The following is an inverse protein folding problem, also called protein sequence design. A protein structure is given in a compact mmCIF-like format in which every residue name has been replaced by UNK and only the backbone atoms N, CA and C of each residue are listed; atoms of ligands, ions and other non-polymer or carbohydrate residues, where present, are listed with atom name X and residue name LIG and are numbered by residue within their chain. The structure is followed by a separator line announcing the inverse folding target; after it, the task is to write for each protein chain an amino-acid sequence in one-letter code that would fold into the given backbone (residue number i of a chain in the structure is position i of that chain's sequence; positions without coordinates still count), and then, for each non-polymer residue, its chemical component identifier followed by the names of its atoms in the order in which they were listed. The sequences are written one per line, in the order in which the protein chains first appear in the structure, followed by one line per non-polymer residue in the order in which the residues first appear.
data_IF_979877600973
#
_entry.id   IF_979877600973
#
_cell.length_a   1.000
_cell.length_b   1.000
_cell.length_c   1.000
_cell.angle_alpha   90.00
_cell.angle_beta   90.00
_cell.angle_gamma   90.00
#
_symmetry.space_group_name_H-M   'P 1'
#
loop_
_entity.id
_entity.type
_entity.pdbx_description
1 polymer ?
#
# COMPACT_ATOMS: atom_id res chain seq x y z
N UNK A 1 26.02 2.75 11.23
CA UNK A 1 25.63 2.42 10.18
C UNK A 1 24.88 1.61 10.17
N UNK A 2 25.52 2.95 10.47
CA UNK A 2 25.38 1.43 10.38
C UNK A 2 24.94 1.33 10.05
N UNK A 3 24.44 1.14 9.92
CA UNK A 3 24.16 0.84 9.61
C UNK A 3 24.02 0.73 9.11
N UNK A 4 24.57 1.33 9.58
CA UNK A 4 24.83 1.27 8.70
C UNK A 4 24.92 1.07 8.57
N UNK A 5 25.20 1.63 8.60
CA UNK A 5 25.50 1.02 7.45
C UNK A 5 25.44 1.14 7.65
N UNK A 6 25.64 1.76 7.83
CA UNK A 6 26.21 1.45 6.18
C UNK A 6 26.63 1.49 6.69
N UNK A 7 26.95 1.39 7.01
CA UNK A 7 27.72 1.35 5.67
C UNK A 7 27.88 1.22 5.65
N UNK A 8 28.34 1.24 5.52
CA UNK A 8 28.88 1.29 4.92
C UNK A 8 29.09 1.45 4.41
N UNK A 9 29.85 2.09 4.84
CA UNK A 9 30.38 1.95 3.58
C UNK A 9 30.77 2.01 3.34
N UNK A 10 31.17 1.98 3.61
CA UNK A 10 32.06 2.34 2.90
C UNK A 10 32.33 2.21 2.39
N UNK A 11 32.51 2.26 2.35
CA UNK A 11 32.42 2.55 1.21
C UNK A 11 32.50 2.58 0.71
N UNK A 12 32.90 2.62 0.60
CA UNK A 12 33.57 2.61 -0.03
C UNK A 12 33.62 2.60 -0.94
N UNK A 13 33.88 3.29 -0.89
CA UNK A 13 34.66 3.05 -1.20
C UNK A 13 34.55 3.70 -1.62
N UNK A 14 35.56 3.87 -1.83
CA UNK A 14 35.74 4.67 -2.67
C UNK A 14 35.44 5.04 -3.69
N UNK A 15 36.23 5.25 -3.86
CA UNK A 15 36.44 5.30 -4.66
C UNK A 15 36.46 5.93 -5.16
N UNK A 16 37.26 5.45 -4.26
CA UNK A 16 36.96 6.15 -5.18
C UNK A 16 36.08 6.35 -5.77
N UNK A 17 35.14 6.15 -6.23
CA UNK A 17 34.18 6.65 -7.38
C UNK A 17 33.11 7.27 -7.04
N UNK A 18 32.54 8.16 -7.38
CA UNK A 18 31.32 8.85 -7.03
C UNK A 18 30.34 8.03 -7.23
N UNK A 19 30.25 7.35 -8.51
CA UNK A 19 29.44 6.56 -9.23
C UNK A 19 29.07 5.53 -8.55
N UNK A 20 30.27 4.66 -7.88
CA UNK A 20 29.94 3.52 -7.04
C UNK A 20 29.15 4.14 -5.91
N UNK A 21 29.22 4.83 -5.56
CA UNK A 21 28.38 5.63 -3.90
C UNK A 21 27.14 6.12 -4.90
N UNK A 22 27.09 6.23 -5.42
CA UNK A 22 25.67 6.60 -5.72
C UNK A 22 24.65 5.29 -6.34
N UNK A 23 25.96 4.38 -6.89
CA UNK A 23 25.17 2.86 -7.01
C UNK A 23 24.81 2.31 -5.81
N UNK A 24 25.37 2.62 -5.25
CA UNK A 24 25.20 1.78 -3.79
C UNK A 24 23.78 2.02 -2.86
N UNK A 25 24.08 3.70 -2.63
CA UNK A 25 22.78 4.53 -2.12
C UNK A 25 21.51 3.88 -2.72
N UNK A 26 21.32 3.42 -4.27
CA UNK A 26 20.44 3.34 -5.21
C UNK A 26 20.08 1.68 -4.40
N UNK A 27 20.92 0.95 -4.60
CA UNK A 27 20.77 -0.65 -4.05
C UNK A 27 19.61 -0.52 -2.85
N UNK A 28 20.56 0.36 -1.63
CA UNK A 28 20.04 0.07 -0.22
C UNK A 28 18.48 0.73 -0.24
N UNK A 29 17.91 1.48 -1.57
CA UNK A 29 16.64 2.05 -1.69
C UNK A 29 15.59 1.33 -1.73
N UNK A 30 15.52 -0.37 -1.45
CA UNK A 30 14.82 -1.75 -1.15
C UNK A 30 13.91 -1.41 -0.71
N UNK A 31 12.13 -0.85 -1.48
CA UNK A 31 10.82 -0.89 -0.80
C UNK A 31 10.65 -2.08 0.42
N UNK A 32 10.29 -1.46 1.41
CA UNK A 32 10.12 -2.49 2.98
C UNK A 32 8.61 -2.24 3.46
N UNK A 33 8.10 -3.33 3.55
CA UNK A 33 6.71 -3.37 3.80
C UNK A 33 6.51 -2.99 5.61
N UNK A 34 6.31 -1.34 5.57
CA UNK A 34 6.26 -0.88 6.67
C UNK A 34 4.55 -1.22 7.37
N UNK A 35 3.71 -1.55 6.91
CA UNK A 35 2.60 -2.11 7.54
C UNK A 35 2.00 -3.08 6.69
N UNK A 36 1.35 -4.07 7.33
CA UNK A 36 0.43 -4.78 7.26
C UNK A 36 -0.51 -5.75 8.28
N UNK A 37 -1.82 -4.62 7.73
CA UNK A 37 -2.64 -4.98 8.83
C UNK A 37 -4.19 -5.36 7.99
N UNK A 38 -4.64 -6.37 9.24
CA UNK A 38 -5.94 -6.66 8.84
C UNK A 38 -7.19 -6.26 9.99
N UNK A 39 -7.93 -5.53 9.88
CA UNK A 39 -8.93 -5.46 10.82
C UNK A 39 -10.12 -5.79 10.72
N UNK A 40 -10.86 -6.76 11.47
CA UNK A 40 -12.07 -7.03 11.44
C UNK A 40 -13.34 -5.78 11.80
N UNK A 41 -14.23 -6.04 11.08
CA UNK A 41 -15.06 -5.00 11.54
C UNK A 41 -16.23 -5.75 11.96
N UNK A 42 -17.02 -5.22 13.01
CA UNK A 42 -17.78 -5.49 13.79
C UNK A 42 -19.57 -5.56 13.26
N UNK A 43 -20.11 -6.29 13.07
CA UNK A 43 -21.17 -7.14 12.40
C UNK A 43 -22.01 -5.36 12.85
N UNK A 44 -21.97 -4.53 13.81
CA UNK A 44 -22.33 -3.27 14.14
C UNK A 44 -22.07 -1.91 13.60
N UNK A 45 -20.64 -2.12 12.62
CA UNK A 45 -19.98 -1.08 12.23
C UNK A 45 -20.32 -1.59 10.60
N UNK A 46 -20.90 -2.80 10.35
CA UNK A 46 -20.77 -3.30 8.68
C UNK A 46 -20.13 -4.90 8.51
N UNK A 47 -19.49 -5.07 9.32
CA UNK A 47 -18.97 -6.71 9.20
C UNK A 47 -17.71 -6.34 7.94
N UNK A 48 -17.10 -7.36 8.14
CA UNK A 48 -15.70 -7.82 7.10
C UNK A 48 -14.44 -7.55 7.66
N UNK A 49 -13.37 -7.16 6.59
CA UNK A 49 -12.16 -7.34 7.32
C UNK A 49 -11.80 -6.02 6.39
N UNK A 50 -10.97 -4.88 6.96
CA UNK A 50 -10.30 -3.87 6.47
C UNK A 50 -8.80 -4.40 6.11
N UNK A 51 -7.87 -4.61 4.86
CA UNK A 51 -7.04 -4.87 5.06
C UNK A 51 -5.66 -3.67 4.72
N UNK A 52 -4.77 -3.72 4.85
CA UNK A 52 -3.86 -2.57 4.62
C UNK A 52 -2.62 -2.60 4.61
N UNK A 53 -1.55 -2.64 3.62
CA UNK A 53 -0.73 -3.05 3.47
C UNK A 53 -0.06 -1.93 2.88
N UNK A 54 1.27 -1.37 3.63
CA UNK A 54 2.02 0.04 2.79
C UNK A 54 3.46 -0.25 2.58
N UNK A 55 4.43 -0.30 1.66
CA UNK A 55 5.75 -0.38 1.54
C UNK A 55 5.83 1.03 0.89
N UNK A 56 7.35 1.24 1.79
CA UNK A 56 7.87 2.96 1.69
C UNK A 56 9.66 2.54 1.21
N UNK A 57 9.89 3.80 0.06
CA UNK A 57 11.52 3.17 0.01
C UNK A 57 12.51 3.69 1.15
N UNK A 58 13.40 3.97 0.55
CA UNK A 58 14.73 4.35 1.64
C UNK A 58 14.72 5.78 2.60
N UNK A 59 13.61 6.52 1.95
CA UNK A 59 13.41 8.23 2.29
C UNK A 59 11.81 7.50 2.99
N UNK A 60 11.70 6.80 3.11
CA UNK A 60 9.87 6.51 4.23
C UNK A 60 9.02 7.39 3.03
N UNK A 61 9.22 7.10 1.43
CA UNK A 61 7.52 7.44 0.96
C UNK A 61 7.27 6.56 0.05
N UNK A 62 5.99 6.71 0.31
CA UNK A 62 5.40 5.17 -0.02
C UNK A 62 5.20 4.64 -1.54
N UNK A 63 5.77 3.41 -1.83
CA UNK A 63 5.70 3.17 -3.28
C UNK A 63 5.17 2.51 -3.65
N UNK A 64 4.17 1.20 -3.00
CA UNK A 64 3.31 0.83 -3.41
C UNK A 64 2.39 0.51 -1.99
N UNK A 65 0.83 0.19 -2.22
CA UNK A 65 -0.06 0.68 -1.52
C UNK A 65 -1.00 -0.74 -1.91
N UNK A 66 -1.68 -1.39 -0.96
CA UNK A 66 -2.73 -2.53 -0.89
C UNK A 66 -3.71 -2.24 -0.19
N UNK A 67 -4.79 -1.45 -0.74
CA UNK A 67 -5.87 -0.79 0.23
C UNK A 67 -6.90 -1.91 -0.06
N UNK A 68 -7.61 -2.25 0.93
CA UNK A 68 -9.15 -3.64 0.82
C UNK A 68 -9.81 -3.62 1.47
N UNK A 69 -11.58 -3.11 1.35
CA UNK A 69 -12.23 -3.66 2.24
C UNK A 69 -13.14 -5.04 1.76
N UNK A 70 -13.23 -6.23 2.11
CA UNK A 70 -13.68 -7.53 2.31
C UNK A 70 -14.69 -7.70 2.99
N UNK A 71 -15.69 -8.07 2.15
CA UNK A 71 -17.25 -8.15 2.61
C UNK A 71 -17.97 -9.23 1.91
N UNK A 72 -18.04 -10.74 2.25
CA UNK A 72 -18.54 -11.91 1.06
C UNK A 72 -20.44 -11.62 1.40
N UNK A 73 -20.51 -10.82 1.85
CA UNK A 73 -21.81 -10.98 2.12
C UNK A 73 -22.39 -9.84 1.28
N UNK A 74 -21.72 -9.04 0.77
CA UNK A 74 -21.84 -7.60 -0.52
C UNK A 74 -21.59 -8.35 -1.65
N UNK A 75 -20.24 -8.62 -1.84
CA UNK A 75 -19.75 -9.31 -2.78
C UNK A 75 -19.20 -10.90 -2.46
N UNK A 76 -19.06 -11.45 -3.30
CA UNK A 76 -18.69 -13.03 -3.41
C UNK A 76 -17.48 -13.18 -4.46
N UNK A 77 -17.28 -12.35 -5.10
CA UNK A 77 -16.64 -12.32 -6.29
C UNK A 77 -15.10 -11.87 -5.88
N UNK A 78 -13.56 -12.06 -6.40
CA UNK A 78 -12.65 -11.45 -6.03
C UNK A 78 -12.17 -11.70 -4.66
N UNK A 79 -12.51 -12.94 -4.05
CA UNK A 79 -12.19 -13.75 -3.00
C UNK A 79 -13.05 -12.46 -1.64
N UNK A 80 -14.27 -11.56 -2.32
CA UNK A 80 -14.73 -11.06 -1.18
C UNK A 80 -14.49 -9.46 -1.22
N UNK A 81 -13.82 -9.16 -1.92
CA UNK A 81 -12.90 -7.72 -2.09
C UNK A 81 -14.20 -6.74 -2.89
N UNK A 82 -14.95 -5.94 -1.64
CA UNK A 82 -16.02 -5.22 -2.46
C UNK A 82 -14.99 -4.17 -2.99
N UNK A 83 -14.13 -3.26 -2.06
CA UNK A 83 -13.42 -2.19 -2.86
C UNK A 83 -12.05 -2.56 -2.43
N UNK A 84 -11.11 -1.63 -3.23
CA UNK A 84 -9.38 -2.16 -3.18
C UNK A 84 -9.11 -0.93 -3.80
N UNK A 85 -7.64 -0.50 -3.27
CA UNK A 85 -7.17 0.42 -3.72
C UNK A 85 -5.54 -0.10 -4.09
N UNK A 86 -4.90 -0.08 -5.31
CA UNK A 86 -3.64 -0.96 -5.07
C UNK A 86 -2.65 -0.13 -6.51
N UNK A 87 -1.38 -0.17 -6.21
CA UNK A 87 -0.52 0.15 -7.38
C UNK A 87 0.38 -0.83 -7.95
N UNK A 88 -0.25 -1.91 -7.76
CA UNK A 88 0.36 -3.04 -8.27
C UNK A 88 1.01 -3.08 -9.92
N UNK A 89 2.41 -3.90 -9.92
CA UNK A 89 2.11 -3.05 -11.41
C UNK A 89 2.17 -1.61 -12.12
N UNK A 90 2.75 -0.79 -10.74
CA UNK A 90 3.24 0.70 -11.54
C UNK A 90 2.09 1.32 -11.70
N UNK A 91 1.01 1.11 -11.77
CA UNK A 91 -0.37 1.46 -12.17
C UNK A 91 -1.40 1.74 -10.94
N UNK A 92 -1.72 2.74 -10.52
CA UNK A 92 -2.68 3.17 -9.54
C UNK A 92 -4.19 2.52 -10.08
N UNK A 93 -5.14 1.73 -9.37
CA UNK A 93 -6.34 0.94 -9.67
C UNK A 93 -7.13 0.73 -8.47
N UNK A 94 -8.43 1.07 -8.94
CA UNK A 94 -9.24 1.04 -7.87
C UNK A 94 -10.23 -0.10 -8.74
N UNK A 95 -10.43 -1.56 -7.35
CA UNK A 95 -11.62 -2.61 -7.37
C UNK A 95 -12.81 -1.68 -6.86
N UNK A 96 -13.74 -2.43 -7.65
CA UNK A 96 -15.03 -2.17 -7.09
C UNK A 96 -15.66 -3.16 -7.69
N UNK A 97 -16.16 -4.40 -7.08
CA UNK A 97 -17.25 -5.60 -7.24
C UNK A 97 -16.61 -5.97 -8.55
N UNK A 98 -15.14 -6.84 -8.32
CA UNK A 98 -14.49 -7.23 -9.32
C UNK A 98 -14.51 -6.36 -10.60
N UNK A 99 -14.71 -4.96 -10.75
CA UNK A 99 -14.69 -3.99 -12.00
C UNK A 99 -12.86 -3.12 -11.48
N UNK A 100 -12.37 -2.99 -12.33
CA UNK A 100 -11.30 -2.57 -12.59
C UNK A 100 -10.88 -1.43 -13.05
N UNK A 101 -10.86 -0.43 -12.59
CA UNK A 101 -10.23 0.94 -13.47
C UNK A 101 -9.04 1.88 -13.03
N UNK A 102 -8.84 2.41 -13.46
CA UNK A 102 -7.16 3.31 -13.45
C UNK A 102 -7.81 4.47 -12.90
N UNK A 103 -7.07 5.01 -11.71
CA UNK A 103 -7.60 6.09 -11.45
C UNK A 103 -6.19 6.92 -11.16
N UNK A 104 -6.31 8.14 -11.34
CA UNK A 104 -5.41 9.26 -11.59
C UNK A 104 -4.83 9.69 -9.63
N UNK A 105 -3.18 9.42 -9.85
CA UNK A 105 -2.65 9.83 -8.40
C UNK A 105 -2.13 11.10 -8.06
N UNK A 106 -3.17 10.87 -6.94
CA UNK A 106 -3.28 12.72 -6.26
C UNK A 106 -2.16 12.36 -4.73
N UNK A 107 -1.57 11.38 -4.78
CA UNK A 107 -0.91 11.04 -3.71
C UNK A 107 -1.62 10.06 -2.93
N UNK A 108 -0.29 9.12 -1.70
CA UNK A 108 -1.06 8.05 -0.93
C UNK A 108 -2.40 8.55 0.08
N UNK A 109 -2.29 10.26 0.52
CA UNK A 109 -3.06 10.33 1.44
C UNK A 109 -4.15 10.61 0.81
N UNK A 110 -4.40 11.08 -0.83
CA UNK A 110 -5.65 10.97 -1.14
C UNK A 110 -6.33 9.76 -1.59
N UNK A 111 -5.85 8.74 -1.50
CA UNK A 111 -6.00 7.08 -1.90
C UNK A 111 -6.62 7.41 -0.57
N UNK A 112 -5.90 7.11 0.64
CA UNK A 112 -6.43 6.43 1.66
C UNK A 112 -7.70 7.30 1.99
N UNK A 113 -8.51 8.82 1.51
CA UNK A 113 -9.27 9.54 1.98
C UNK A 113 -10.58 8.62 1.62
N UNK A 114 -9.75 8.42 0.42
CA UNK A 114 -10.90 8.30 -0.93
C UNK A 114 -11.86 6.94 -0.19
N UNK A 115 -10.46 5.77 -0.11
CA UNK A 115 -10.66 4.26 0.44
C UNK A 115 -11.85 4.54 1.42
N UNK A 116 -11.10 5.17 2.48
CA UNK A 116 -12.19 5.21 3.86
C UNK A 116 -13.58 5.93 3.66
N UNK A 117 -13.27 7.11 2.78
CA UNK A 117 -14.75 7.06 2.16
C UNK A 117 -15.74 6.46 1.76
N UNK A 118 -15.47 5.80 1.03
CA UNK A 118 -16.56 4.64 0.10
C UNK A 118 -16.65 3.37 1.22
N UNK A 119 -15.02 2.98 1.54
CA UNK A 119 -15.99 1.93 2.65
C UNK A 119 -17.01 2.18 3.53
N UNK A 120 -16.58 3.43 4.16
CA UNK A 120 -17.67 3.40 5.39
C UNK A 120 -19.03 3.60 4.68
N UNK A 121 -19.68 4.00 2.96
CA UNK A 121 -20.32 4.14 2.54
C UNK A 121 -20.95 3.05 2.45
N UNK A 122 -20.68 1.83 2.30
CA UNK A 122 -20.49 0.56 1.62
C UNK A 122 -20.48 -0.35 2.88
N UNK A 123 -20.32 -0.02 3.80
CA UNK A 123 -20.57 -1.10 5.42
C UNK A 123 -21.65 -0.65 5.88
N UNK A 124 -22.27 0.62 5.44
CA UNK A 124 -23.23 0.80 6.33
C UNK A 124 -24.68 0.39 5.27
N UNK A 125 -24.52 0.39 3.90
CA UNK A 125 -25.25 -0.20 3.10
C UNK A 125 -25.59 -1.59 3.36
N UNK A 126 -24.47 -2.41 3.27
CA UNK A 126 -24.34 -3.74 4.11
C UNK A 126 -25.10 -4.23 5.68
N UNK A 127 -25.31 -3.18 6.40
CA UNK A 127 -26.18 -3.20 7.49
C UNK A 127 -27.34 -3.73 7.59
N UNK A 128 -28.02 -4.17 6.63
CA UNK A 128 -29.32 -4.85 6.34
C UNK A 128 -29.79 -5.54 7.67
#
# INVERSE_FOLDING_TARGET
MGPFHIHEVALLQRCSSLAGMIYWVMAESKPQKVQDVATRLSKKRGNGILRREVWVDGKGKVVRYNLAYINHDIFQGDNGRVLGYDNAHGVHHRHYKGKVEAVEFQGFGNIEERFEAEWLRLSRKGKK
#
